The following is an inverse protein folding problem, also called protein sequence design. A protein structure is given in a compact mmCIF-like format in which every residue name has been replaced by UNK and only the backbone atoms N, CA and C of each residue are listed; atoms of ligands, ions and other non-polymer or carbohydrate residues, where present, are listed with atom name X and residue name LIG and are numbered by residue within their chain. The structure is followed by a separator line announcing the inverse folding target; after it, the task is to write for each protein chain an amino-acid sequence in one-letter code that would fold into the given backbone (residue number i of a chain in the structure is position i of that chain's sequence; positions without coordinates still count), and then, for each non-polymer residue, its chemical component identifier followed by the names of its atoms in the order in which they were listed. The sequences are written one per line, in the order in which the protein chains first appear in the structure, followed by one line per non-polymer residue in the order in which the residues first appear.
data_IF_897212946471
#
_entry.id   IF_897212946471
#
_cell.length_a   1.000
_cell.length_b   1.000
_cell.length_c   1.000
_cell.angle_alpha   90.00
_cell.angle_beta   90.00
_cell.angle_gamma   90.00
#
_symmetry.space_group_name_H-M   'P 1'
#
loop_
_entity.id
_entity.type
_entity.pdbx_description
1 polymer ?
#
# COMPACT_ATOMS: atom_id res chain seq x y z
N UNK A 1 -1.91 1.78 -14.94
CA UNK A 1 -1.43 2.85 -14.16
C UNK A 1 -2.56 2.91 -13.17
N UNK A 2 -2.32 2.60 -12.05
CA UNK A 2 -3.62 2.98 -10.59
C UNK A 2 -3.16 4.43 -10.18
N UNK A 3 -4.27 5.19 -10.53
CA UNK A 3 -4.73 6.88 -10.04
C UNK A 3 -5.66 6.76 -9.00
N UNK A 4 -5.08 7.41 -7.53
CA UNK A 4 -5.49 7.77 -6.39
C UNK A 4 -5.77 9.42 -6.64
N UNK A 5 -7.25 9.21 -6.11
CA UNK A 5 -7.53 11.32 -5.98
C UNK A 5 -7.80 11.66 -4.49
N UNK A 6 -6.83 12.13 -4.07
CA UNK A 6 -7.30 12.55 -2.49
C UNK A 6 -7.83 14.21 -2.41
N UNK A 7 -9.28 14.51 -2.39
CA UNK A 7 -9.86 15.88 -2.32
C UNK A 7 -9.30 16.31 -1.14
N UNK A 8 -8.79 17.71 -1.16
CA UNK A 8 -8.49 18.56 0.29
C UNK A 8 -9.56 19.33 0.47
N UNK A 9 -9.07 20.08 1.76
CA UNK A 9 -9.85 21.02 2.30
C UNK A 9 -9.93 21.79 1.79
N UNK A 10 -9.18 22.36 0.46
CA UNK A 10 -9.25 23.87 0.12
C UNK A 10 -9.89 24.05 -1.62
N UNK A 11 -9.93 25.22 -2.15
CA UNK A 11 -10.55 25.14 -3.45
C UNK A 11 -9.19 25.11 -4.69
N UNK A 12 -7.95 25.68 -4.18
CA UNK A 12 -7.59 25.58 -5.09
C UNK A 12 -6.19 25.03 -4.44
N UNK A 13 -5.50 24.34 -5.67
CA UNK A 13 -3.78 23.58 -5.16
C UNK A 13 -3.03 24.63 -5.94
N UNK A 14 -2.10 25.40 -5.39
CA UNK A 14 -1.22 26.54 -5.37
C UNK A 14 -0.09 25.26 -6.80
N UNK A 15 0.15 26.20 -7.74
CA UNK A 15 1.02 25.96 -8.34
C UNK A 15 2.56 25.53 -8.16
N UNK A 16 2.63 26.05 -6.79
CA UNK A 16 4.18 25.83 -6.18
C UNK A 16 4.09 24.70 -5.51
N UNK A 17 3.11 23.82 -5.16
CA UNK A 17 2.95 22.83 -4.87
C UNK A 17 3.94 21.73 -5.83
N UNK A 18 4.91 21.31 -4.91
CA UNK A 18 6.05 20.65 -5.92
C UNK A 18 5.96 19.01 -5.41
N UNK A 19 5.21 18.03 -5.44
CA UNK A 19 5.19 17.16 -4.69
C UNK A 19 6.43 16.10 -5.74
N UNK A 20 7.19 17.02 -6.71
CA UNK A 20 8.30 15.63 -7.19
C UNK A 20 9.36 15.06 -6.77
N UNK A 21 9.59 13.96 -6.56
CA UNK A 21 10.46 12.87 -5.82
C UNK A 21 11.72 14.23 -6.13
N UNK A 22 12.40 14.65 -5.69
CA UNK A 22 13.22 15.68 -5.77
C UNK A 22 14.57 15.26 -4.93
N UNK A 23 15.70 15.51 -4.54
CA UNK A 23 16.94 15.00 -4.02
C UNK A 23 17.32 16.55 -2.78
N UNK A 24 16.60 17.66 -3.42
CA UNK A 24 16.74 19.20 -2.34
C UNK A 24 15.99 18.48 -1.17
N UNK A 25 16.80 19.13 -0.48
CA UNK A 25 16.05 19.05 1.12
C UNK A 25 15.22 19.92 1.53
N UNK A 26 15.11 21.17 0.59
CA UNK A 26 14.56 22.48 1.20
C UNK A 26 12.95 22.23 0.95
N UNK A 27 12.69 21.28 -0.53
CA UNK A 27 11.58 21.09 -1.03
C UNK A 27 11.02 19.92 -0.07
N UNK A 28 12.08 19.05 0.34
CA UNK A 28 11.50 17.83 0.86
C UNK A 28 10.75 18.38 2.26
N UNK A 29 11.82 19.11 2.86
CA UNK A 29 11.15 19.61 4.03
C UNK A 29 9.67 20.43 3.85
N UNK A 30 9.59 21.40 3.09
CA UNK A 30 8.74 21.92 2.53
C UNK A 30 7.39 21.47 2.01
N UNK A 31 7.58 20.31 1.58
CA UNK A 31 6.49 18.92 1.34
C UNK A 31 6.33 18.56 2.48
N UNK A 32 6.60 18.00 3.49
CA UNK A 32 6.39 17.30 4.53
C UNK A 32 5.77 18.02 5.31
N UNK A 33 5.57 19.64 5.42
CA UNK A 33 5.40 20.34 6.01
C UNK A 33 3.90 20.96 5.98
N UNK A 34 3.94 20.51 4.12
CA UNK A 34 2.55 21.08 3.46
C UNK A 34 1.61 20.15 3.92
N UNK A 35 1.73 18.26 3.78
CA UNK A 35 1.26 17.32 3.73
C UNK A 35 0.81 17.16 5.29
N UNK A 36 1.48 17.78 6.13
CA UNK A 36 0.73 17.59 7.81
C UNK A 36 -0.31 18.22 7.78
N UNK A 37 0.37 19.96 6.95
CA UNK A 37 -1.01 20.81 7.59
C UNK A 37 -2.50 20.44 7.01
N UNK A 38 -2.34 19.68 5.69
CA UNK A 38 -3.46 19.26 5.14
C UNK A 38 -4.02 18.27 5.68
N UNK A 39 -3.25 17.26 6.61
CA UNK A 39 -3.99 16.44 7.24
C UNK A 39 -4.56 17.03 8.60
N UNK A 40 -3.93 17.73 8.88
CA UNK A 40 -4.59 18.43 10.47
C UNK A 40 -5.91 19.30 9.43
N UNK A 41 -5.72 19.58 9.13
CA UNK A 41 -6.82 21.23 8.31
C UNK A 41 -8.19 19.97 8.23
N UNK A 42 -7.85 18.82 7.45
CA UNK A 42 -9.27 17.84 7.37
C UNK A 42 -9.42 17.39 8.72
N UNK A 43 -8.32 16.55 9.47
CA UNK A 43 -8.87 16.42 10.83
C UNK A 43 -9.51 17.43 11.84
N UNK A 44 -9.34 19.14 11.41
CA UNK A 44 -10.21 19.82 11.96
C UNK A 44 -11.59 19.98 11.78
N UNK A 45 -11.74 19.96 10.27
CA UNK A 45 -12.78 20.43 9.75
C UNK A 45 -13.77 19.05 10.31
N UNK A 46 -13.34 17.69 10.74
CA UNK A 46 -14.23 16.51 11.12
C UNK A 46 -14.86 15.81 9.76
N UNK A 47 -15.00 16.67 8.43
CA UNK A 47 -15.59 16.06 7.49
C UNK A 47 -14.93 13.93 7.26
N UNK A 48 -16.03 13.34 7.15
CA UNK A 48 -16.26 12.21 6.99
C UNK A 48 -15.46 11.88 5.46
N UNK A 49 -16.27 12.71 4.39
CA UNK A 49 -15.43 12.87 3.17
C UNK A 49 -14.18 12.64 2.78
N UNK A 50 -13.24 13.17 3.78
CA UNK A 50 -12.03 13.58 3.56
C UNK A 50 -11.21 12.39 4.44
N UNK A 51 -11.96 11.47 5.22
CA UNK A 51 -11.41 10.10 5.72
C UNK A 51 -10.45 9.40 4.78
N UNK A 52 -10.89 9.29 3.16
CA UNK A 52 -10.36 8.82 2.95
C UNK A 52 -8.78 9.30 1.99
N UNK A 53 -8.66 10.78 1.83
CA UNK A 53 -7.88 11.87 1.42
C UNK A 53 -6.67 11.32 2.58
N UNK A 54 -7.07 11.71 3.70
CA UNK A 54 -6.35 11.60 5.19
C UNK A 54 -5.26 10.22 4.83
N UNK A 55 -6.10 9.05 4.66
CA UNK A 55 -5.86 7.61 4.58
C UNK A 55 -4.43 7.69 3.56
N UNK A 56 -5.17 8.15 1.95
CA UNK A 56 -4.01 8.78 1.21
C UNK A 56 -2.76 9.22 1.10
N UNK A 57 -3.09 10.35 2.63
CA UNK A 57 -1.49 11.50 2.00
C UNK A 57 -1.22 10.98 3.62
N UNK A 58 -1.66 10.47 4.64
CA UNK A 58 -0.83 9.76 5.56
C UNK A 58 0.24 8.34 4.87
N UNK A 59 -0.40 7.77 4.03
CA UNK A 59 0.15 6.71 3.11
C UNK A 59 1.95 7.45 2.17
N UNK A 60 1.07 8.45 1.73
CA UNK A 60 2.28 9.35 1.27
C UNK A 60 2.97 9.65 1.84
N UNK A 61 2.86 10.49 2.87
CA UNK A 61 3.85 10.97 4.06
C UNK A 61 4.84 10.09 4.69
N UNK A 62 4.11 8.58 5.01
CA UNK A 62 5.19 8.01 5.39
C UNK A 62 5.97 7.26 4.72
N UNK A 63 5.68 6.87 3.23
CA UNK A 63 6.92 6.15 2.07
C UNK A 63 7.67 7.64 1.76
N UNK A 64 6.96 8.99 2.02
CA UNK A 64 8.43 9.92 1.58
C UNK A 64 9.05 10.50 2.61
N UNK A 65 8.74 10.26 3.91
CA UNK A 65 9.77 10.09 4.99
C UNK A 65 10.68 9.00 5.15
N UNK A 66 10.16 7.53 5.07
CA UNK A 66 10.96 6.42 4.98
C UNK A 66 12.34 6.68 3.92
N UNK A 67 11.87 7.55 2.89
CA UNK A 67 12.88 7.58 1.77
C UNK A 67 13.72 9.05 1.75
N UNK A 68 13.41 9.82 2.41
CA UNK A 68 14.32 11.04 2.44
C UNK A 68 14.29 11.47 3.51
N UNK A 69 13.82 11.22 4.37
CA UNK A 69 14.30 11.97 5.79
C UNK A 69 15.35 10.45 6.47
N UNK A 70 14.49 9.53 6.81
CA UNK A 70 15.12 8.20 7.35
C UNK A 70 16.27 7.53 6.83
N UNK A 71 16.19 7.44 5.26
CA UNK A 71 17.65 7.32 4.67
C UNK A 71 18.02 8.02 4.17
N UNK A 72 19.60 8.06 4.45
CA UNK A 72 20.85 8.84 3.90
C UNK A 72 20.94 8.68 2.09
N UNK A 73 21.29 9.93 1.18
CA UNK A 73 21.03 9.93 -0.08
C UNK A 73 21.72 8.68 -0.71
N UNK A 74 22.65 8.47 -0.06
CA UNK A 74 23.76 7.52 -0.67
C UNK A 74 23.29 5.86 -0.77
N UNK A 75 22.22 5.60 0.24
CA UNK A 75 21.70 4.55 0.67
C UNK A 75 20.60 4.11 -0.10
N UNK A 76 19.59 5.42 -0.40
CA UNK A 76 18.06 5.26 -1.21
C UNK A 76 18.06 4.34 -2.22
N UNK A 77 18.99 4.07 -3.17
CA UNK A 77 18.72 2.92 -4.00
C UNK A 77 18.86 1.76 -3.54
N UNK A 78 20.00 1.52 -2.73
CA UNK A 78 20.50 0.22 -2.08
C UNK A 78 19.16 -0.22 -1.31
N UNK A 79 18.50 0.41 -0.81
CA UNK A 79 16.79 0.38 0.36
C UNK A 79 15.91 -0.12 -0.78
N UNK A 80 16.22 0.70 -1.94
CA UNK A 80 14.75 0.03 -2.88
C UNK A 80 14.75 -1.45 -3.53
N UNK A 81 16.08 -1.51 -3.39
CA UNK A 81 16.67 -2.78 -4.34
C UNK A 81 16.71 -4.16 -3.31
N UNK A 82 16.85 -3.67 -1.64
CA UNK A 82 16.33 -4.71 -0.77
C UNK A 82 14.78 -4.55 -0.23
N UNK A 83 14.03 -3.91 -0.79
CA UNK A 83 12.43 -3.67 -0.73
C UNK A 83 12.24 -4.56 -1.48
N UNK A 84 12.58 -4.50 -3.28
CA UNK A 84 12.19 -5.01 -4.31
C UNK A 84 12.43 -7.12 -3.97
N UNK A 85 13.61 -7.15 -2.96
CA UNK A 85 13.94 -8.18 -2.61
C UNK A 85 13.14 -8.54 -1.75
N UNK A 86 12.96 -8.30 -0.66
CA UNK A 86 12.00 -8.44 -0.05
C UNK A 86 10.70 -8.92 -0.08
N UNK A 87 10.36 -7.82 -0.93
CA UNK A 87 8.74 -8.08 -1.33
C UNK A 87 8.13 -9.51 -2.58
N UNK A 88 9.35 -9.69 -3.14
CA UNK A 88 8.98 -10.84 -3.89
C UNK A 88 9.77 -12.09 -3.14
N UNK A 89 10.42 -11.81 -2.04
CA UNK A 89 10.32 -13.04 -1.09
C UNK A 89 8.93 -13.31 -0.59
N UNK A 90 8.46 -12.25 0.15
CA UNK A 90 6.91 -12.26 0.85
C UNK A 90 6.09 -12.83 -0.46
N UNK A 91 5.87 -12.01 -1.38
CA UNK A 91 4.86 -13.20 -2.24
C UNK A 91 5.13 -14.51 -2.82
N UNK A 92 6.41 -14.80 -2.17
CA UNK A 92 6.78 -16.16 -2.64
C UNK A 92 6.33 -17.22 -1.89
N UNK A 93 6.46 -16.67 -0.36
CA UNK A 93 6.35 -17.18 0.82
C UNK A 93 4.53 -17.19 1.31
N UNK A 94 4.00 -15.85 0.74
CA UNK A 94 2.33 -16.00 1.21
C UNK A 94 1.76 -17.45 -0.14
N UNK A 95 2.23 -17.25 -1.50
CA UNK A 95 1.71 -18.24 -2.45
C UNK A 95 1.93 -20.09 -1.76
N UNK A 96 3.35 -20.09 -0.76
CA UNK A 96 3.42 -21.34 -0.34
C UNK A 96 2.79 -21.37 0.60
N UNK A 97 2.42 -20.71 1.39
CA UNK A 97 1.40 -20.71 2.41
C UNK A 97 -0.26 -21.12 2.36
N UNK A 98 -0.44 -20.34 0.94
CA UNK A 98 -1.85 -20.76 0.52
C UNK A 98 -1.63 -22.20 -0.35
N UNK A 99 -0.41 -22.68 -1.24
CA UNK A 99 -0.78 -23.76 -1.94
C UNK A 99 -0.79 -24.94 -0.51
N UNK A 100 0.04 -25.33 0.67
CA UNK A 100 -0.02 -25.79 1.58
C UNK A 100 -1.21 -25.96 2.08
N UNK A 101 -2.17 -24.71 2.21
CA UNK A 101 -3.25 -24.56 3.47
C UNK A 101 -4.96 -24.79 2.64
N UNK A 102 -4.57 -25.12 1.08
CA UNK A 102 -5.44 -25.83 0.29
C UNK A 102 -5.22 -27.48 1.06
N UNK A 103 -6.40 -27.93 1.31
CA UNK A 103 -6.55 -29.37 1.55
C UNK A 103 -6.26 -30.09 -0.10
N UNK A 104 -5.32 -30.75 -0.38
CA UNK A 104 -5.52 -31.61 -1.58
C UNK A 104 -6.36 -32.28 -1.26
N UNK A 105 -7.94 -31.95 -2.21
CA UNK A 105 -8.67 -32.95 -2.45
C UNK A 105 -8.50 -34.20 -3.11
N UNK A 106 -8.46 -35.40 -2.42
CA UNK A 106 -7.68 -36.44 -2.50
C UNK A 106 -8.88 -36.58 -3.71
N UNK A 107 -8.05 -36.73 -4.99
CA UNK A 107 -8.72 -37.45 -5.61
C UNK A 107 -9.24 -38.78 -5.54
N UNK A 108 -10.58 -38.61 -5.56
CA UNK A 108 -11.16 -40.23 -5.04
C UNK A 108 -10.84 -41.15 -6.07
N UNK A 109 -9.98 -42.03 -6.31
CA UNK A 109 -9.89 -42.64 -7.37
C UNK A 109 -11.05 -43.75 -7.14
N UNK A 110 -11.72 -44.02 -8.45
CA UNK A 110 -13.22 -45.02 -8.78
C UNK A 110 -13.07 -45.71 -7.47
N UNK A 111 -14.17 -46.33 -6.49
CA UNK A 111 -14.96 -46.95 -6.41
C UNK A 111 -16.06 -46.72 -7.05
N UNK A 112 -16.78 -47.63 -7.42
CA UNK A 112 -18.39 -47.32 -7.66
C UNK A 112 -18.94 -47.49 -7.06
N UNK A 113 -20.49 -46.66 -7.21
CA UNK A 113 -21.42 -46.32 -6.33
C UNK A 113 -22.20 -47.70 -5.82
N UNK A 114 -22.01 -48.51 -4.88
CA UNK A 114 -22.97 -49.74 -4.59
C UNK A 114 -24.06 -49.39 -5.07
N UNK A 115 -25.29 -49.69 -6.01
CA UNK A 115 -26.47 -49.67 -5.59
C UNK A 115 -27.13 -50.58 -4.64
N UNK A 116 -28.04 -49.62 -3.91
CA UNK A 116 -28.98 -50.12 -2.81
C UNK A 116 -30.15 -49.97 -3.66
N UNK A 117 -29.56 -51.75 -3.55
CA UNK A 117 -30.88 -52.77 -4.49
C UNK A 117 -32.13 -52.43 -3.09
N UNK A 118 -33.50 -51.76 -3.39
CA UNK A 118 -34.78 -51.80 -2.96
C UNK A 118 -35.68 -53.08 -3.43
N UNK A 119 -35.03 -54.13 -2.92
CA UNK A 119 -36.08 -55.33 -3.64
C UNK A 119 -36.29 -56.29 -1.74
N UNK A 120 -37.09 -55.79 -1.53
CA UNK A 120 -38.11 -56.84 -0.42
C UNK A 120 -38.12 -56.78 1.23
#
# INVERSE_FOLDING_TARGET
MDIMIAPIARDEVSDNWNFNLNSDENLINKNSELIDKLINEMLIDGNKLFTKSIVMLTGYRAAFRQMFVLLDKSKREIFKDLLKAIKHWAKRMFYYILSKSSPRSGFCSGSRPAQLDFSR
#
